data_IF_933611385278
#
_entry.id   IF_933611385278
#
_cell.length_a   1.000
_cell.length_b   1.000
_cell.length_c   1.000
_cell.angle_alpha   90.00
_cell.angle_beta   90.00
_cell.angle_gamma   90.00
#
_symmetry.space_group_name_H-M   'P 1'
#
loop_
_entity.id
_entity.type
_entity.pdbx_description
1 polymer ?
#
# COMPACT_ATOMS: atom_id res chain seq x y z
N UNK A 1 -0.02 -7.93 8.89
CA UNK A 1 0.97 -9.08 7.97
C UNK A 1 2.02 -7.78 7.72
N UNK A 2 3.06 -8.30 7.74
CA UNK A 2 4.36 -7.50 7.11
C UNK A 2 3.70 -7.07 5.77
N UNK A 3 4.66 -6.01 4.76
CA UNK A 3 4.69 -5.27 4.19
C UNK A 3 5.12 -7.01 2.62
N UNK A 4 6.03 -7.41 2.76
CA UNK A 4 6.11 -8.52 1.72
C UNK A 4 4.93 -9.54 1.28
N UNK A 5 4.17 -9.58 2.99
CA UNK A 5 2.92 -10.57 2.61
C UNK A 5 2.05 -9.55 2.10
N UNK A 6 1.52 -8.98 2.50
CA UNK A 6 0.33 -8.01 1.99
C UNK A 6 0.63 -7.77 0.60
N UNK A 7 2.01 -7.76 -0.08
CA UNK A 7 1.92 -7.29 -1.73
C UNK A 7 1.80 -8.73 -2.60
N UNK A 8 2.31 -9.67 -1.69
CA UNK A 8 2.63 -11.18 -2.59
C UNK A 8 0.68 -11.23 -2.25
N UNK A 9 0.28 -10.95 -1.46
CA UNK A 9 -1.29 -11.27 -1.42
C UNK A 9 -2.05 -10.06 -2.21
N UNK A 10 -2.00 -8.89 -2.15
CA UNK A 10 -2.49 -8.43 -2.99
C UNK A 10 -1.95 -8.44 -4.71
N UNK A 11 -1.15 -8.85 -4.90
CA UNK A 11 -0.89 -9.28 -5.91
C UNK A 11 -1.91 -10.64 -6.94
N UNK A 12 -2.47 -11.26 -6.10
CA UNK A 12 -3.07 -12.38 -6.35
C UNK A 12 -4.11 -11.63 -6.59
N UNK A 13 -4.34 -10.82 -6.04
CA UNK A 13 -6.36 -10.21 -5.79
C UNK A 13 -6.00 -9.16 -6.71
N UNK A 14 -5.30 -8.72 -7.24
CA UNK A 14 -5.47 -7.63 -8.33
C UNK A 14 -5.73 -6.28 -7.31
N UNK A 15 -5.27 -6.54 -6.36
CA UNK A 15 -5.61 -5.17 -5.22
C UNK A 15 -4.60 -4.41 -4.75
N UNK A 16 -4.75 -2.78 -4.31
CA UNK A 16 -3.34 -2.91 -3.07
C UNK A 16 -3.25 -3.18 -1.77
N UNK A 17 -2.47 -2.48 -0.89
CA UNK A 17 -1.90 -2.48 0.35
C UNK A 17 -2.21 -1.53 1.26
N UNK A 18 -2.70 -1.23 2.22
CA UNK A 18 -2.85 -0.51 3.42
C UNK A 18 -2.36 -0.71 4.61
N UNK A 19 -2.16 0.28 5.53
CA UNK A 19 -1.82 0.31 7.09
C UNK A 19 -3.58 -0.28 7.47
N UNK A 20 -3.78 -1.03 8.70
CA UNK A 20 -4.86 -0.85 9.68
C UNK A 20 -4.56 0.51 10.56
N UNK A 21 -3.62 0.69 11.40
CA UNK A 21 -2.97 2.12 11.61
C UNK A 21 -3.33 3.53 11.27
N UNK A 22 -3.49 3.35 10.10
CA UNK A 22 -3.81 4.65 8.61
C UNK A 22 -5.41 4.92 8.76
N UNK A 23 -6.32 4.30 9.46
CA UNK A 23 -7.45 4.74 9.78
C UNK A 23 -8.84 4.37 8.91
N UNK A 24 -9.56 4.30 8.86
CA UNK A 24 -10.94 4.11 8.13
C UNK A 24 -11.02 4.43 6.61
N UNK A 25 -10.41 5.55 6.77
CA UNK A 25 -10.21 6.29 5.41
C UNK A 25 -8.62 6.02 4.29
N UNK A 26 -7.75 4.58 4.44
CA UNK A 26 -6.29 5.41 4.55
C UNK A 26 -6.21 5.36 3.11
N UNK A 27 -4.73 5.98 3.02
CA UNK A 27 -4.25 5.78 1.10
C UNK A 27 -4.43 4.63 1.21
N UNK A 28 -4.36 4.01 -0.31
CA UNK A 28 -3.81 2.55 -0.25
C UNK A 28 -2.22 2.87 -1.47
N UNK A 29 -1.83 1.69 -1.25
CA UNK A 29 -0.54 1.84 -2.29
C UNK A 29 -0.97 0.36 -3.84
N UNK A 30 -0.73 0.42 -4.64
CA UNK A 30 -0.08 0.22 -5.64
C UNK A 30 1.16 -0.51 -6.20
N UNK A 31 2.13 -1.30 -5.80
CA UNK A 31 3.44 -1.83 -6.18
C UNK A 31 3.13 -1.83 -7.39
N UNK A 32 4.18 -1.23 -7.81
CA UNK A 32 4.40 -1.84 -9.52
C UNK A 32 5.83 -1.76 -9.95
N UNK A 33 5.50 -2.86 -11.11
CA UNK A 33 6.88 -2.82 -11.86
C UNK A 33 7.74 -2.11 -12.98
N UNK A 34 6.66 -1.16 -12.58
CA UNK A 34 6.92 0.29 -13.93
C UNK A 34 8.12 1.57 -13.53
N UNK A 35 7.88 2.46 -14.41
CA UNK A 35 8.39 3.72 -13.95
C UNK A 35 7.35 4.42 -13.04
N UNK A 36 6.42 4.23 -13.09
CA UNK A 36 5.21 4.48 -11.89
C UNK A 36 5.69 4.58 -10.64
N UNK A 37 6.45 3.83 -10.24
CA UNK A 37 6.92 3.32 -8.57
C UNK A 37 5.74 2.71 -8.51
N UNK A 38 5.48 3.10 -6.82
CA UNK A 38 4.25 2.88 -5.99
C UNK A 38 3.49 3.46 -6.28
N UNK A 39 2.08 3.30 -6.79
CA UNK A 39 0.99 4.26 -7.27
C UNK A 39 0.20 4.28 -5.67
N UNK A 40 0.08 5.85 -5.38
CA UNK A 40 -0.68 6.32 -4.16
C UNK A 40 -2.14 6.34 -4.15
N UNK A 41 -2.96 5.87 -3.90
CA UNK A 41 -4.50 5.99 -4.28
C UNK A 41 -5.47 6.69 -2.95
N UNK A 42 -6.42 7.65 -3.14
CA UNK A 42 -6.77 8.02 -2.01
C UNK A 42 -8.64 8.03 -2.31
N UNK A 43 -9.46 7.64 -2.31
CA UNK A 43 -11.11 7.89 -2.70
C UNK A 43 -11.06 7.48 -4.06
N UNK A 44 -10.47 6.32 -4.66
CA UNK A 44 -10.10 6.24 -6.17
C UNK A 44 -9.39 7.12 -6.90
N UNK A 45 -8.92 8.55 -6.45
CA UNK A 45 -7.89 8.94 -6.98
C UNK A 45 -6.54 8.85 -7.01
N UNK A 46 -5.85 8.54 -7.90
CA UNK A 46 -3.94 8.95 -7.46
C UNK A 46 -3.85 10.65 -7.06
N UNK A 47 -3.18 10.32 -5.94
CA UNK A 47 -2.88 11.24 -5.00
C UNK A 47 -1.41 11.57 -4.91
N UNK A 48 -0.54 10.79 -5.49
CA UNK A 48 0.76 10.68 -4.94
C UNK A 48 1.65 10.46 -6.16
N UNK A 49 3.16 10.95 -6.15
CA UNK A 49 4.10 10.29 -7.49
C UNK A 49 4.77 9.19 -6.80
N UNK A 50 5.27 9.64 -5.20
CA UNK A 50 5.86 9.09 -4.36
C UNK A 50 5.72 8.27 -3.26
N UNK A 51 5.95 7.25 -2.54
CA UNK A 51 5.77 6.87 -1.30
C UNK A 51 6.94 7.25 -0.21
N UNK A 52 7.24 8.06 0.66
CA UNK A 52 8.01 8.00 1.86
C UNK A 52 8.34 8.06 3.20
N UNK A 53 8.36 6.19 3.06
CA UNK A 53 8.24 5.41 4.26
C UNK A 53 9.14 6.07 5.42
N UNK A 54 8.33 5.76 6.90
CA UNK A 54 9.18 5.84 8.05
C UNK A 54 9.93 4.51 8.34
N UNK A 55 10.84 4.15 8.99
CA UNK A 55 11.42 3.10 9.47
C UNK A 55 9.99 2.33 9.84
N UNK A 56 9.29 2.83 10.67
CA UNK A 56 8.29 2.21 11.28
C UNK A 56 6.75 1.75 10.04
N UNK A 57 6.43 2.14 9.39
CA UNK A 57 5.84 1.55 8.57
C UNK A 57 6.94 -0.19 7.58
N UNK A 58 8.44 0.02 7.17
CA UNK A 58 8.24 -0.74 6.52
C UNK A 58 8.70 -2.45 7.96
N UNK A 59 8.97 -1.89 9.28
CA UNK A 59 9.09 -3.01 9.71
C UNK A 59 7.77 -3.50 10.55
N UNK A 60 6.60 -2.61 10.23
CA UNK A 60 5.14 -2.94 10.65
C UNK A 60 4.49 -3.95 10.03
N UNK A 61 3.91 -4.93 11.04
CA UNK A 61 2.73 -6.26 10.84
C UNK A 61 1.57 -6.00 10.69
N UNK A 62 0.76 -4.74 10.84
CA UNK A 62 -0.43 -4.24 10.67
C UNK A 62 -0.74 -4.00 8.70
N UNK A 63 0.00 -4.44 8.19
CA UNK A 63 -0.30 -4.37 6.19
C UNK A 63 -1.25 -5.13 5.87
N UNK A 64 -2.04 -4.38 5.60
CA UNK A 64 -3.51 -5.17 5.12
C UNK A 64 -3.48 -5.38 3.48
N UNK A 65 -4.48 -6.14 2.65
CA UNK A 65 -4.93 -6.12 1.28
C UNK A 65 -6.34 -4.79 1.22
N UNK A 66 -6.00 -4.30 0.10
CA UNK A 66 -7.19 -2.95 0.26
C UNK A 66 -7.26 -2.36 -0.80
N UNK A 67 -8.46 -2.08 -1.29
CA UNK A 67 -9.10 -1.49 -2.66
C UNK A 67 -9.64 -2.57 -3.66
#
# INVERSE_FOLDING_TARGET
MNIQEAVKEAGKQKRGITRKSWGPNPIWMIPTNTTSCIVIMKNDKKIGVRWNPKSQDITATDWIVYG
#
